data_IF_313130115734
#
_entry.id   IF_313130115734
#
_cell.length_a   1.000
_cell.length_b   1.000
_cell.length_c   1.000
_cell.angle_alpha   90.00
_cell.angle_beta   90.00
_cell.angle_gamma   90.00
#
_symmetry.space_group_name_H-M   'P 1'
#
loop_
_entity.id
_entity.type
_entity.pdbx_description
1 polymer ?
#
# COMPACT_ATOMS: atom_id res chain seq x y z
N UNK A 1 -14.50 -6.90 -8.48
CA UNK A 1 -12.83 -6.26 -8.73
C UNK A 1 -11.90 -6.69 -8.16
N UNK A 2 -10.99 -7.29 -9.28
CA UNK A 2 -10.01 -7.98 -9.12
C UNK A 2 -8.94 -6.90 -8.85
N UNK A 3 -8.36 -6.51 -7.50
CA UNK A 3 -7.50 -5.38 -7.33
C UNK A 3 -5.71 -6.01 -7.82
N UNK A 4 -6.03 -5.88 -9.54
CA UNK A 4 -4.41 -6.39 -9.66
C UNK A 4 -3.09 -6.20 -8.44
N UNK A 5 -2.92 -5.44 -7.68
CA UNK A 5 -1.92 -5.06 -6.91
C UNK A 5 -1.67 -6.18 -5.69
N UNK A 6 -3.05 -6.50 -5.43
CA UNK A 6 -3.19 -7.60 -4.49
C UNK A 6 -2.26 -9.28 -4.55
N UNK A 7 -2.97 -9.15 -6.26
CA UNK A 7 -2.42 -10.34 -7.33
C UNK A 7 -0.98 -10.58 -7.22
N UNK A 8 -0.27 -9.26 -7.37
CA UNK A 8 1.01 -9.17 -7.39
C UNK A 8 2.21 -9.49 -6.85
N UNK A 9 3.48 -9.74 -7.00
CA UNK A 9 4.04 -10.37 -6.20
C UNK A 9 4.78 -9.08 -5.30
N UNK A 10 4.65 -9.63 -4.02
CA UNK A 10 4.91 -8.75 -2.84
C UNK A 10 6.00 -9.66 -2.30
N UNK A 11 6.92 -10.54 -2.79
CA UNK A 11 8.55 -11.10 -2.17
C UNK A 11 9.17 -9.72 -1.96
N UNK A 12 9.37 -8.45 -2.59
CA UNK A 12 10.49 -8.08 -2.12
C UNK A 12 10.05 -6.79 -1.00
N UNK A 13 9.00 -6.96 -0.44
CA UNK A 13 7.74 -6.41 0.49
C UNK A 13 8.39 -7.01 1.69
N UNK A 14 7.89 -8.43 1.47
CA UNK A 14 7.72 -9.70 2.28
C UNK A 14 9.26 -9.62 2.78
N UNK A 15 10.24 -9.54 1.74
CA UNK A 15 11.68 -9.68 2.50
C UNK A 15 12.35 -8.57 3.13
N UNK A 16 11.95 -7.66 2.94
CA UNK A 16 12.17 -6.14 3.22
C UNK A 16 11.80 -6.13 4.89
N UNK A 17 10.26 -6.55 5.60
CA UNK A 17 9.35 -6.63 6.18
C UNK A 17 10.09 -7.43 7.45
N UNK A 18 10.49 -8.86 7.28
CA UNK A 18 10.89 -9.96 7.88
C UNK A 18 12.07 -9.39 8.73
N UNK A 19 12.66 -8.47 8.28
CA UNK A 19 14.10 -8.18 9.18
C UNK A 19 13.54 -6.96 10.50
N UNK A 20 12.30 -6.12 10.26
CA UNK A 20 11.82 -5.17 10.90
C UNK A 20 10.75 -5.35 11.78
N UNK A 21 9.75 -6.49 11.25
CA UNK A 21 8.30 -6.87 11.44
C UNK A 21 7.64 -7.69 10.90
N UNK A 22 6.56 -7.38 11.49
CA UNK A 22 5.12 -8.08 10.50
C UNK A 22 5.21 -7.43 9.18
N UNK A 23 5.31 -9.04 8.05
CA UNK A 23 4.97 -8.62 6.61
C UNK A 23 3.05 -8.60 6.13
N UNK A 24 2.78 -8.99 7.57
CA UNK A 24 1.24 -8.98 7.04
C UNK A 24 0.28 -6.89 7.44
N UNK A 25 1.36 -6.86 7.88
CA UNK A 25 0.65 -5.74 8.26
C UNK A 25 1.41 -4.28 7.37
N UNK A 26 0.49 -2.77 7.25
CA UNK A 26 1.54 -2.04 6.55
C UNK A 26 1.65 -0.78 7.68
N UNK A 27 2.44 -0.06 7.55
CA UNK A 27 3.11 0.92 8.94
C UNK A 27 2.97 2.28 7.97
N UNK A 28 2.11 3.40 8.06
CA UNK A 28 2.01 4.23 7.36
C UNK A 28 3.43 5.27 7.80
N UNK A 29 3.95 4.82 8.94
CA UNK A 29 4.94 5.87 9.85
C UNK A 29 6.24 5.13 8.91
N UNK A 30 6.80 4.33 8.18
CA UNK A 30 7.69 3.88 7.38
C UNK A 30 7.62 4.24 5.96
N UNK A 31 8.71 5.43 5.77
CA UNK A 31 8.31 6.17 4.74
C UNK A 31 8.90 5.17 3.26
N UNK A 32 9.24 4.12 3.46
CA UNK A 32 9.64 3.19 2.81
C UNK A 32 8.42 2.28 2.25
N UNK A 33 7.49 2.04 2.78
CA UNK A 33 6.44 1.62 2.88
C UNK A 33 5.41 2.02 1.96
N UNK A 34 5.44 3.20 2.22
CA UNK A 34 4.67 4.26 1.40
C UNK A 34 5.27 4.85 0.31
N UNK A 35 6.69 4.54 0.40
CA UNK A 35 7.61 4.59 -1.05
C UNK A 35 7.03 3.17 -2.42
N UNK A 36 7.24 2.34 -1.57
CA UNK A 36 6.93 1.11 -2.24
C UNK A 36 5.88 0.79 -2.40
N UNK A 37 4.58 1.15 -1.94
CA UNK A 37 3.38 1.17 -2.16
C UNK A 37 3.11 1.94 -3.36
N UNK A 38 3.32 3.38 -3.33
CA UNK A 38 3.57 4.47 -4.44
C UNK A 38 3.60 3.91 -5.80
N UNK A 39 5.15 3.41 -5.78
CA UNK A 39 5.56 2.75 -7.22
C UNK A 39 5.19 1.54 -7.57
N UNK A 40 4.40 0.74 -6.43
CA UNK A 40 3.50 -0.64 -7.16
C UNK A 40 2.12 -0.12 -7.32
N UNK A 41 1.84 0.80 -6.84
CA UNK A 41 0.70 1.19 -7.63
C UNK A 41 0.83 2.09 -8.81
N UNK A 42 1.80 2.42 -9.31
CA UNK A 42 2.00 3.48 -10.54
C UNK A 42 3.00 2.35 -11.76
N UNK A 43 2.84 1.73 -11.34
CA UNK A 43 3.11 0.06 -11.96
C UNK A 43 2.45 -0.49 -12.49
N UNK A 44 1.44 -0.77 -11.99
CA UNK A 44 0.53 -1.24 -12.42
C UNK A 44 -0.77 -0.16 -12.82
N UNK A 45 -0.71 1.12 -12.91
CA UNK A 45 -2.00 2.12 -13.25
C UNK A 45 -0.96 3.67 -13.37
N UNK A 46 -0.61 3.48 -14.67
CA UNK A 46 0.64 4.33 -14.97
C UNK A 46 -0.18 5.74 -14.87
N UNK A 47 -1.40 6.11 -15.10
CA UNK A 47 -2.42 6.99 -15.35
C UNK A 47 -2.71 7.73 -14.15
N UNK A 48 -2.53 7.12 -13.17
CA UNK A 48 -2.92 7.52 -11.33
C UNK A 48 -1.48 8.70 -10.84
N UNK A 49 -1.56 9.89 -11.01
CA UNK A 49 -0.85 10.86 -10.21
C UNK A 49 -0.64 10.34 -9.18
N UNK A 50 0.95 10.11 -8.98
CA UNK A 50 1.55 10.24 -7.23
C UNK A 50 1.41 11.07 -6.49
N UNK A 51 0.68 12.01 -6.64
CA UNK A 51 0.24 13.12 -5.37
C UNK A 51 -1.48 12.69 -4.91
N UNK A 52 -2.05 11.75 -6.09
CA UNK A 52 -3.25 11.27 -5.82
C UNK A 52 -2.85 9.73 -4.79
N UNK A 53 -2.23 9.07 -5.00
CA UNK A 53 -2.03 7.87 -4.67
C UNK A 53 -1.57 7.88 -3.10
N UNK A 54 -0.65 9.20 -2.83
CA UNK A 54 -0.29 9.98 -1.41
C UNK A 54 -1.32 9.96 -0.70
N UNK A 55 -2.27 10.89 -1.12
CA UNK A 55 -3.78 11.55 -0.80
C UNK A 55 -4.19 10.56 -0.42
N UNK A 56 -4.28 9.49 -1.19
CA UNK A 56 -5.37 8.13 -0.91
C UNK A 56 -4.77 7.42 0.57
N UNK A 57 -3.31 7.23 0.22
CA UNK A 57 -2.41 6.34 1.74
C UNK A 57 -2.77 7.25 2.70
N UNK A 58 -2.53 8.58 2.68
CA UNK A 58 -2.70 9.48 3.84
C UNK A 58 -4.04 9.54 4.62
N UNK A 59 -5.24 8.74 3.60
CA UNK A 59 -6.71 9.24 4.00
C UNK A 59 -6.68 7.45 4.51
N UNK A 60 -6.49 7.11 4.18
CA UNK A 60 -6.58 5.21 4.40
C UNK A 60 -5.37 5.28 6.08
N UNK A 61 -4.48 5.91 5.64
CA UNK A 61 -3.59 5.96 7.13
C UNK A 61 -4.74 5.99 8.47
N UNK A 62 -5.40 7.41 8.10
CA UNK A 62 -6.12 8.07 9.46
C UNK A 62 -7.79 7.52 9.35
N UNK A 63 -8.11 6.17 8.76
CA UNK A 63 -9.56 5.62 8.24
C UNK A 63 -9.12 4.49 9.04
N UNK A 64 -8.11 3.91 9.20
CA UNK A 64 -7.74 2.92 9.63
C UNK A 64 -6.68 2.72 11.28
N UNK A 65 -7.85 2.29 11.94
CA UNK A 65 -6.49 2.91 13.24
C UNK A 65 -5.30 1.15 13.55
N UNK A 66 -4.91 1.60 14.42
CA UNK A 66 -3.75 0.34 14.78
C UNK A 66 -3.30 -0.29 13.81
N UNK A 67 -3.32 -1.40 13.82
CA UNK A 67 -2.46 -2.80 12.88
C UNK A 67 -3.13 -2.45 11.51
N UNK A 68 -2.61 -2.02 10.94
CA UNK A 68 -3.24 -1.99 9.53
C UNK A 68 -2.84 -2.82 8.34
N UNK A 69 -3.85 -4.21 8.40
CA UNK A 69 -3.63 -5.43 7.50
C UNK A 69 -3.18 -5.14 6.12
N UNK A 70 -1.99 -5.48 5.50
CA UNK A 70 -1.95 -4.97 3.96
C UNK A 70 -2.79 -5.39 3.19
N UNK A 71 -3.47 -6.58 3.14
CA UNK A 71 -4.88 -6.58 2.60
C UNK A 71 -6.25 -5.36 2.38
N UNK A 72 -6.32 -5.30 3.91
CA UNK A 72 -7.56 -4.32 3.90
C UNK A 72 -6.83 -2.72 3.31
N UNK A 73 -6.07 -2.82 3.99
CA UNK A 73 -4.76 -1.44 3.39
C UNK A 73 -4.82 -0.86 2.43
N UNK A 74 -4.64 -1.82 1.45
CA UNK A 74 -4.40 -1.89 0.55
C UNK A 74 -5.82 -1.91 -0.92
N UNK A 75 -6.69 -2.59 -0.23
CA UNK A 75 -8.43 -2.57 -0.78
C UNK A 75 -8.82 -1.07 -0.30
N UNK A 76 -8.49 -0.42 1.01
CA UNK A 76 -9.09 0.98 0.91
C UNK A 76 -8.20 2.03 0.25
N UNK A 77 -6.95 1.51 -0.25
CA UNK A 77 -6.16 3.01 -0.98
C UNK A 77 -6.76 2.42 -2.41
N UNK A 78 -6.89 1.58 -2.76
CA UNK A 78 -7.52 1.25 -4.58
C UNK A 78 -8.94 1.73 -4.35
N UNK A 79 -9.78 1.65 -3.54
CA UNK A 79 -11.46 2.26 -3.22
C UNK A 79 -11.14 3.49 -3.33
N UNK A 80 -10.10 4.42 -3.13
CA UNK A 80 -10.26 5.55 -3.13
C UNK A 80 -9.48 6.34 -4.25
N UNK A 81 -9.07 5.64 -5.20
CA UNK A 81 -8.15 5.53 -6.78
C UNK A 81 -9.20 5.20 -7.70
N UNK A 82 -9.87 4.13 -7.94
CA UNK A 82 -10.95 3.52 -9.36
C UNK A 82 -12.31 3.69 -8.32
#
# INVERSE_FOLDING_TARGET
MSIKILEDDWSEYDNRKKKRGDANFFSCQESWEVDYLVNKIKKNYPNISEQKILEAISQCCKTIPGNKPRKQFVECVMSRLL
#
